data_IF_063385997251
#
_entry.id   IF_063385997251
#
_cell.length_a   1.000
_cell.length_b   1.000
_cell.length_c   1.000
_cell.angle_alpha   90.00
_cell.angle_beta   90.00
_cell.angle_gamma   90.00
#
_symmetry.space_group_name_H-M   'P 1'
#
loop_
_entity.id
_entity.type
_entity.pdbx_description
1 polymer ?
#
# COMPACT_ATOMS: atom_id res chain seq x y z
N UNK A 1 -0.55 -13.82 -9.83
CA UNK A 1 0.54 -13.60 -10.19
C UNK A 1 0.92 -12.33 -10.71
N UNK A 2 2.29 -11.91 -10.28
CA UNK A 2 2.59 -10.42 -11.18
C UNK A 2 3.05 -10.98 -12.30
N UNK A 3 2.66 -9.68 -13.37
CA UNK A 3 3.63 -9.53 -14.74
C UNK A 3 4.46 -8.49 -14.81
N UNK A 4 5.14 -8.17 -15.71
CA UNK A 4 5.85 -7.08 -16.35
C UNK A 4 4.78 -6.48 -17.45
N UNK A 5 4.53 -5.14 -17.31
CA UNK A 5 3.72 -4.33 -17.97
C UNK A 5 4.55 -2.83 -18.10
N UNK A 6 4.36 -2.24 -18.76
CA UNK A 6 4.72 -0.53 -19.07
C UNK A 6 6.00 -0.46 -18.28
N UNK A 7 6.90 -1.37 -17.51
CA UNK A 7 8.10 -1.32 -17.05
C UNK A 7 8.10 -1.22 -15.85
N UNK A 8 6.57 -1.83 -14.88
CA UNK A 8 6.58 -2.00 -14.12
C UNK A 8 5.85 -3.89 -13.62
N UNK A 9 5.71 -4.02 -12.20
CA UNK A 9 5.06 -4.93 -11.82
C UNK A 9 3.21 -4.81 -11.89
N UNK A 10 3.30 -6.02 -12.60
CA UNK A 10 1.35 -5.83 -13.04
C UNK A 10 0.55 -6.77 -12.50
N UNK A 11 -0.31 -6.95 -11.82
CA UNK A 11 -1.52 -7.81 -11.14
C UNK A 11 -2.98 -7.25 -11.51
N UNK A 12 -3.45 -7.94 -12.68
CA UNK A 12 -5.01 -7.67 -13.31
C UNK A 12 -6.34 -7.93 -12.21
N UNK A 13 -6.89 -7.44 -12.57
CA UNK A 13 -8.48 -6.82 -11.96
C UNK A 13 -8.81 -8.33 -11.17
N UNK A 14 -9.74 -8.49 -9.97
CA UNK A 14 -10.15 -9.17 -9.55
C UNK A 14 -9.34 -10.55 -8.95
N UNK A 15 -7.70 -10.47 -8.96
CA UNK A 15 -6.75 -10.83 -8.00
C UNK A 15 -6.49 -10.23 -6.64
N UNK A 16 -6.32 -11.20 -5.87
CA UNK A 16 -5.53 -10.80 -4.61
C UNK A 16 -3.91 -10.91 -4.87
N UNK A 17 -2.83 -10.20 -4.91
CA UNK A 17 -1.44 -10.57 -5.39
C UNK A 17 -0.88 -9.84 -4.13
N UNK A 18 0.13 -10.49 -3.36
CA UNK A 18 1.17 -9.97 -2.28
C UNK A 18 2.51 -10.12 -3.02
N UNK A 19 3.25 -9.49 -2.93
CA UNK A 19 4.74 -9.37 -3.01
C UNK A 19 5.91 -8.92 -2.04
N UNK A 20 6.69 -8.78 -1.08
CA UNK A 20 7.63 -8.20 -0.21
C UNK A 20 8.79 -8.17 -1.10
N UNK A 21 8.61 -6.68 -0.34
CA UNK A 21 10.82 -6.11 -0.29
C UNK A 21 11.29 -6.19 0.90
N UNK A 22 12.58 -6.57 0.76
CA UNK A 22 13.27 -6.64 2.30
C UNK A 22 13.45 -7.72 2.87
N UNK A 23 13.98 -7.18 4.53
CA UNK A 23 13.51 -8.24 5.51
C UNK A 23 12.48 -8.01 6.22
N UNK A 24 12.46 -8.12 7.46
CA UNK A 24 11.45 -8.09 8.64
C UNK A 24 12.34 -7.10 9.28
N UNK A 25 13.46 -6.54 9.51
CA UNK A 25 13.56 -5.34 10.67
C UNK A 25 13.51 -4.46 10.06
N UNK A 26 12.87 -3.80 9.21
CA UNK A 26 12.65 -2.52 8.64
C UNK A 26 11.64 -1.60 9.65
N UNK A 27 12.11 -0.73 10.02
CA UNK A 27 11.60 0.11 11.21
C UNK A 27 11.76 1.75 10.46
N UNK A 28 12.45 2.13 10.33
CA UNK A 28 12.17 4.04 9.80
C UNK A 28 12.99 3.98 8.51
N UNK A 29 11.82 4.23 7.54
CA UNK A 29 12.22 3.76 6.14
C UNK A 29 11.25 5.19 4.98
N UNK A 30 12.06 5.42 3.87
CA UNK A 30 11.24 6.13 3.26
C UNK A 30 10.91 5.32 1.87
N UNK A 31 10.09 5.10 1.14
CA UNK A 31 9.91 4.47 0.15
C UNK A 31 9.01 5.41 -1.36
N UNK A 32 9.71 5.19 -2.44
CA UNK A 32 8.98 6.00 -3.40
C UNK A 32 8.55 5.04 -4.57
N UNK A 33 7.41 5.17 -4.94
CA UNK A 33 6.95 3.93 -6.25
C UNK A 33 5.92 5.06 -7.29
N UNK A 34 6.23 4.65 -8.09
CA UNK A 34 4.96 5.41 -9.22
C UNK A 34 3.76 3.93 -9.21
N UNK A 35 2.09 4.35 -9.26
CA UNK A 35 1.25 3.46 -9.37
C UNK A 35 0.49 4.50 -10.21
N UNK A 36 -0.23 3.12 -11.43
CA UNK A 36 -1.04 3.29 -12.22
C UNK A 36 -2.42 2.37 -11.67
N UNK A 37 -3.33 3.01 -11.27
CA UNK A 37 -4.70 2.10 -11.64
C UNK A 37 -4.89 1.83 -12.81
N UNK A 38 -5.55 0.66 -13.13
CA UNK A 38 -5.73 0.79 -14.53
C UNK A 38 -7.41 0.46 -14.48
N UNK A 39 -8.45 1.13 -15.35
CA UNK A 39 -9.62 1.19 -15.32
C UNK A 39 -10.70 1.60 -14.31
N UNK A 40 -11.76 1.51 -13.65
CA UNK A 40 -12.27 1.63 -12.89
C UNK A 40 -11.82 0.63 -11.60
N UNK A 41 -12.05 1.45 -10.28
CA UNK A 41 -11.56 0.00 -9.90
C UNK A 41 -12.83 -0.16 -8.98
N UNK A 42 -13.97 0.32 -8.62
CA UNK A 42 -15.04 0.11 -7.65
C UNK A 42 -14.61 0.60 -6.28
N UNK A 43 -15.08 -0.83 -5.31
CA UNK A 43 -14.97 -0.91 -4.11
C UNK A 43 -13.55 -1.77 -3.87
N UNK A 44 -12.81 -1.92 -5.01
CA UNK A 44 -11.11 -2.87 -5.51
C UNK A 44 -10.44 -1.74 -4.94
N UNK A 45 -9.12 -2.26 -4.46
CA UNK A 45 -7.68 -1.67 -3.77
C UNK A 45 -6.81 -2.19 -4.54
N UNK A 46 -5.45 -1.88 -4.34
CA UNK A 46 -4.43 -1.74 -4.66
C UNK A 46 -3.58 -1.05 -3.77
N UNK A 47 -2.01 -1.14 -3.66
CA UNK A 47 -0.99 -0.17 -2.93
C UNK A 47 -0.40 -1.06 -2.35
N UNK A 48 0.39 -0.15 -0.94
CA UNK A 48 1.78 -0.73 -0.25
C UNK A 48 1.09 -1.02 0.87
N UNK A 49 1.96 -2.35 1.22
CA UNK A 49 1.96 -2.72 2.68
C UNK A 49 3.32 -2.84 3.39
N UNK A 50 3.52 -1.93 4.76
CA UNK A 50 4.51 -2.21 4.55
C UNK A 50 4.32 -2.37 6.67
N UNK A 51 5.40 -2.52 7.41
CA UNK A 51 5.18 -2.95 8.40
C UNK A 51 4.65 -4.21 8.77
N UNK A 52 4.91 -5.18 7.85
CA UNK A 52 3.66 -6.31 7.90
C UNK A 52 4.25 -7.65 7.82
N UNK A 53 3.40 -8.53 8.56
CA UNK A 53 3.63 -9.70 8.70
C UNK A 53 2.72 -10.66 8.66
N UNK A 54 3.04 -11.69 7.71
CA UNK A 54 1.87 -12.78 7.73
C UNK A 54 1.53 -13.86 9.19
N UNK A 55 0.52 -14.01 9.22
CA UNK A 55 0.55 -15.10 10.58
C UNK A 55 0.36 -16.09 9.85
N UNK A 56 -0.25 -16.25 9.24
CA UNK A 56 -0.01 -17.97 8.28
C UNK A 56 0.45 -17.77 6.68
N UNK A 57 1.64 -19.25 6.51
CA UNK A 57 2.34 -18.71 5.36
C UNK A 57 1.66 -19.47 4.14
N UNK A 58 0.30 -20.15 4.42
CA UNK A 58 -0.26 -20.45 3.09
C UNK A 58 -1.85 -19.62 3.11
N UNK A 59 -1.61 -17.97 3.85
CA UNK A 59 -2.67 -17.30 3.33
C UNK A 59 -2.06 -16.23 3.33
N UNK A 60 -0.99 -15.80 2.84
CA UNK A 60 0.04 -14.74 2.54
C UNK A 60 -0.91 -13.71 1.58
N UNK A 61 -1.43 -14.40 0.75
CA UNK A 61 -2.73 -13.37 -0.38
C UNK A 61 -3.70 -13.07 0.79
N UNK A 62 -4.03 -13.21 2.19
CA UNK A 62 -5.43 -13.30 2.56
C UNK A 62 -5.26 -11.77 3.15
N UNK A 63 -5.94 -10.89 3.08
CA UNK A 63 -6.46 -9.68 4.21
C UNK A 63 -6.31 -9.72 5.45
N UNK A 64 -7.27 -10.87 6.22
CA UNK A 64 -7.35 -11.53 7.06
C UNK A 64 -5.94 -12.02 7.99
N UNK A 65 -4.88 -12.54 7.13
CA UNK A 65 -3.96 -13.01 7.72
C UNK A 65 -2.41 -11.74 8.11
N UNK A 66 -2.73 -10.94 7.76
CA UNK A 66 -1.76 -10.21 7.89
C UNK A 66 -1.61 -9.32 8.96
N UNK A 67 -0.73 -8.83 9.44
CA UNK A 67 -0.43 -7.50 10.92
C UNK A 67 0.02 -6.60 9.86
N UNK A 68 -0.35 -5.34 10.00
CA UNK A 68 0.88 -4.00 8.95
C UNK A 68 -0.02 -2.74 9.03
N UNK A 69 0.13 -2.04 8.29
CA UNK A 69 -0.61 -1.46 7.48
C UNK A 69 -0.37 -1.46 5.89
N UNK A 70 -1.62 -1.09 5.48
CA UNK A 70 -2.14 -1.36 4.07
C UNK A 70 -2.64 0.15 3.78
N UNK A 71 -1.71 0.93 2.52
CA UNK A 71 -2.17 2.02 1.97
C UNK A 71 -3.14 1.50 0.75
N UNK A 72 -4.60 1.60 1.17
CA UNK A 72 -5.39 1.39 0.05
C UNK A 72 -5.41 2.43 -1.07
N UNK A 73 -5.44 1.82 -1.93
CA UNK A 73 -5.79 2.95 -3.78
C UNK A 73 -6.69 2.62 -4.13
N UNK A 74 -7.39 3.00 -4.42
CA UNK A 74 -7.96 3.43 -5.39
C UNK A 74 -9.08 4.64 -6.42
N UNK A 75 -10.23 4.54 -7.14
CA UNK A 75 -10.35 6.16 -7.76
C UNK A 75 -11.38 6.80 -6.73
N UNK A 76 -11.88 5.96 -5.89
CA UNK A 76 -12.79 6.92 -4.54
C UNK A 76 -12.41 7.75 -3.53
N UNK A 77 -10.88 6.93 -3.60
CA UNK A 77 -10.28 7.33 -1.96
C UNK A 77 -8.46 6.96 -1.59
N UNK A 78 -8.27 7.30 -0.85
CA UNK A 78 -7.33 6.65 -0.56
C UNK A 78 -7.37 6.21 0.91
N UNK A 79 -7.01 5.26 1.99
CA UNK A 79 -7.09 4.90 3.07
C UNK A 79 -6.08 4.20 3.71
N UNK A 80 -5.45 4.52 4.41
CA UNK A 80 -4.33 4.05 5.30
C UNK A 80 -5.39 3.50 6.10
N UNK A 81 -5.06 2.11 6.24
CA UNK A 81 -5.83 0.60 7.00
C UNK A 81 -4.89 0.32 8.02
N UNK A 82 -5.30 0.24 9.62
CA UNK A 82 -4.41 -0.75 10.27
C UNK A 82 -4.35 -2.15 10.43
N UNK A 83 -3.85 -2.89 9.50
CA UNK A 83 -4.39 -4.08 10.00
C UNK A 83 -4.12 -5.56 11.09
N UNK A 84 -4.60 -6.10 11.75
CA UNK A 84 -4.55 -7.07 13.11
C UNK A 84 -5.36 -8.05 12.80
N UNK A 85 -4.64 -9.07 11.76
CA UNK A 85 -5.26 -10.39 11.48
C UNK A 85 -6.62 -10.32 11.22
N UNK A 86 -7.27 -9.90 11.35
CA UNK A 86 -8.98 -10.03 11.38
C UNK A 86 -9.27 -9.12 12.59
N UNK A 87 -8.91 -9.29 13.51
CA UNK A 87 -8.73 -8.18 15.00
C UNK A 87 -8.81 -6.94 14.82
N UNK A 88 -9.23 -6.41 15.40
CA UNK A 88 -8.82 -4.52 16.00
C UNK A 88 -8.46 -3.86 14.55
N UNK A 89 -8.74 -4.43 13.33
CA UNK A 89 -8.08 -3.88 12.12
C UNK A 89 -9.30 -2.57 11.76
N UNK A 90 -8.81 -1.11 11.55
CA UNK A 90 -9.21 -0.24 11.38
C UNK A 90 -8.28 1.09 10.10
N UNK A 91 -9.29 1.44 9.67
CA UNK A 91 -8.77 2.84 9.12
C UNK A 91 -8.40 4.10 9.52
N UNK A 92 -6.84 4.44 10.12
CA UNK A 92 -6.97 5.60 10.71
C UNK A 92 -6.30 6.85 9.64
N UNK A 93 -6.77 6.72 8.50
CA UNK A 93 -6.60 7.81 7.34
C UNK A 93 -7.32 7.38 6.34
N UNK A 94 -8.03 8.57 5.85
CA UNK A 94 -9.24 8.56 4.81
C UNK A 94 -9.01 9.85 4.10
N UNK A 95 -8.65 10.05 2.49
CA UNK A 95 -8.71 11.00 1.73
C UNK A 95 -9.55 10.58 0.86
N UNK A 96 -10.52 11.09 0.55
CA UNK A 96 -11.58 11.41 -0.66
C UNK A 96 -11.15 12.58 -1.09
N UNK A 97 -11.07 13.84 -0.88
CA UNK A 97 -11.03 15.32 -2.16
C UNK A 97 -9.35 14.97 -2.54
N UNK A 98 -9.01 15.56 -3.21
CA UNK A 98 -8.26 15.70 -3.95
C UNK A 98 -7.28 14.08 -4.13
N UNK A 99 -7.84 13.65 -4.60
CA UNK A 99 -7.37 11.93 -4.73
C UNK A 99 -6.57 11.80 -5.93
N UNK A 100 -5.28 11.77 -6.66
CA UNK A 100 -4.36 11.56 -7.40
C UNK A 100 -4.93 10.71 -8.21
N UNK A 101 -5.63 9.67 -7.83
CA UNK A 101 -5.59 7.95 -8.38
C UNK A 101 -7.68 8.00 -9.19
N UNK A 102 -8.27 9.55 -8.48
CA UNK A 102 -9.17 10.11 -8.87
C UNK A 102 -9.72 9.15 -10.18
N UNK A 103 -8.38 10.15 -11.20
CA UNK A 103 -8.15 9.53 -12.87
C UNK A 103 -7.52 8.50 -12.97
N UNK A 104 -8.11 7.51 -13.56
CA UNK A 104 -7.43 6.09 -14.09
C UNK A 104 -6.34 5.93 -15.09
N UNK A 105 -5.63 5.19 -15.30
CA UNK A 105 -4.62 4.94 -16.10
C UNK A 105 -3.78 6.45 -16.43
N UNK A 106 -2.82 6.22 -15.12
CA UNK A 106 -1.86 7.08 -15.40
C UNK A 106 -1.13 7.19 -13.87
N UNK A 107 0.27 7.09 -14.27
CA UNK A 107 0.85 6.54 -12.89
C UNK A 107 1.40 8.09 -12.05
N UNK A 108 1.24 7.75 -10.56
CA UNK A 108 0.95 8.82 -9.78
C UNK A 108 1.86 8.02 -9.01
N UNK A 109 3.01 9.30 -8.86
CA UNK A 109 4.04 9.09 -7.97
C UNK A 109 3.97 8.96 -6.32
N UNK A 110 4.37 8.22 -5.39
CA UNK A 110 4.11 8.32 -4.00
C UNK A 110 5.06 8.02 -3.45
N UNK A 111 5.25 8.48 -2.19
CA UNK A 111 6.63 8.96 -1.30
C UNK A 111 5.60 8.70 0.06
N UNK A 112 6.13 7.24 0.67
CA UNK A 112 5.69 6.89 1.71
C UNK A 112 7.25 7.30 3.17
N UNK A 113 6.97 7.81 4.11
CA UNK A 113 8.11 8.15 4.70
C UNK A 113 7.92 7.36 6.71
N UNK A 114 8.08 6.78 7.21
CA UNK A 114 7.82 6.26 8.51
C UNK A 114 9.22 6.74 9.53
N UNK A 115 8.88 6.97 10.68
CA UNK A 115 9.73 7.69 11.64
C UNK A 115 9.17 7.58 12.68
N UNK A 116 9.33 6.37 13.55
CA UNK A 116 8.63 5.59 14.75
C UNK A 116 7.44 5.15 14.03
N UNK A 117 6.03 6.42 14.71
CA UNK A 117 5.00 5.87 14.65
C UNK A 117 4.38 7.24 13.90
N UNK A 118 4.96 7.72 13.31
CA UNK A 118 4.27 8.61 12.32
C UNK A 118 4.92 8.07 10.50
N UNK A 119 3.54 8.52 10.29
CA UNK A 119 3.11 8.01 8.89
C UNK A 119 3.30 9.20 8.26
N UNK A 120 4.05 9.55 6.62
CA UNK A 120 3.38 10.57 5.82
C UNK A 120 3.62 10.39 4.82
N UNK A 121 2.29 10.68 3.54
CA UNK A 121 2.46 10.11 2.30
C UNK A 121 2.01 11.39 1.70
N UNK A 122 2.81 11.54 0.43
CA UNK A 122 3.19 12.35 -0.46
C UNK A 122 2.70 12.23 -2.00
N UNK A 123 2.25 12.60 -2.35
CA UNK A 123 2.59 12.51 -3.92
C UNK A 123 2.93 13.80 -4.65
N UNK A 124 4.18 13.59 -4.89
CA UNK A 124 5.12 14.69 -5.47
C UNK A 124 5.17 15.49 -4.36
N UNK A 125 4.86 16.94 -4.38
CA UNK A 125 4.99 18.03 -3.39
C UNK A 125 4.01 18.21 -2.53
N UNK A 126 2.83 17.26 -3.09
CA UNK A 126 1.25 17.52 -2.03
C UNK A 126 1.33 16.34 -1.01
N UNK A 127 1.59 16.64 0.23
CA UNK A 127 0.80 16.07 1.06
C UNK A 127 -0.51 15.54 1.32
N UNK A 128 -0.61 14.30 1.36
CA UNK A 128 -1.69 13.39 1.11
C UNK A 128 -2.52 12.88 2.71
N UNK A 129 -1.02 12.35 3.44
CA UNK A 129 -1.51 11.87 5.02
C UNK A 129 -0.97 12.19 5.76
N UNK A 130 -0.68 12.43 6.88
CA UNK A 130 0.25 12.51 7.59
C UNK A 130 -0.15 12.26 9.47
N UNK A 131 -0.16 10.95 9.83
CA UNK A 131 -0.77 10.43 10.70
C UNK A 131 0.29 10.22 11.66
N UNK A 132 -0.15 10.02 13.30
CA UNK A 132 1.07 9.58 14.12
C UNK A 132 -0.05 8.17 15.20
N UNK A 133 0.44 7.12 14.79
CA UNK A 133 -0.49 5.80 15.18
C UNK A 133 0.35 5.34 16.66
N UNK A 134 -0.53 5.87 17.61
CA UNK A 134 -0.26 5.51 19.02
C UNK A 134 -0.24 4.33 19.51
N UNK A 135 -0.48 3.18 18.71
CA UNK A 135 -0.82 1.55 18.76
C UNK A 135 0.10 1.14 17.54
N UNK A 136 1.12 2.05 17.35
CA UNK A 136 2.31 1.44 16.20
C UNK A 136 2.32 0.26 16.21
N UNK A 137 2.48 -0.84 15.01
CA UNK A 137 3.37 -1.62 14.92
C UNK A 137 4.68 -1.02 14.22
N UNK A 138 6.00 -1.44 15.02
CA UNK A 138 7.80 -1.27 14.83
C UNK A 138 8.06 -1.44 13.95
N UNK A 139 8.00 -2.51 13.28
CA UNK A 139 8.48 -2.97 11.77
C UNK A 139 8.17 -4.27 11.59
N UNK A 140 8.88 -4.81 10.17
CA UNK A 140 8.39 -5.82 9.35
C UNK A 140 8.39 -5.48 8.06
N UNK A 141 7.93 -5.84 6.75
CA UNK A 141 8.47 -5.85 5.40
C UNK A 141 7.26 -4.98 4.57
N UNK A 142 7.59 -4.70 3.91
CA UNK A 142 7.51 -3.57 3.00
C UNK A 142 7.07 -4.85 1.54
N UNK A 143 6.16 -4.50 1.20
CA UNK A 143 5.32 -4.99 -0.27
C UNK A 143 4.38 -4.20 -0.94
N UNK A 144 4.17 -4.70 -2.16
CA UNK A 144 3.14 -4.48 -2.73
C UNK A 144 1.70 -5.53 -2.62
N UNK A 145 0.51 -4.88 -2.44
CA UNK A 145 -0.78 -5.56 -2.49
C UNK A 145 -2.10 -5.00 -3.45
N UNK A 146 -2.36 -6.26 -4.04
CA UNK A 146 -3.41 -5.52 -4.45
C UNK A 146 -5.24 -6.63 -3.69
N UNK A 147 -6.55 -6.14 -4.01
CA UNK A 147 -7.26 -6.36 -3.35
C UNK A 147 -8.34 -5.97 -4.16
N UNK A 148 -8.30 -7.34 -5.30
CA UNK A 148 -9.03 -6.56 -6.53
C UNK A 148 -9.11 -5.59 -7.55
N UNK A 149 -8.11 -4.72 -7.38
CA UNK A 149 -7.58 -3.65 -8.13
C UNK A 149 -6.74 -3.74 -9.12
N UNK A 150 -7.25 -3.72 -10.75
CA UNK A 150 -5.88 -3.84 -11.38
C UNK A 150 -4.67 -2.60 -11.32
N UNK A 151 -3.20 -2.89 -11.46
CA UNK A 151 -2.54 -1.78 -10.73
C UNK A 151 -1.08 -2.32 -11.62
N UNK A 152 -0.35 -1.30 -11.99
CA UNK A 152 1.11 -1.12 -12.27
C UNK A 152 2.20 -0.69 -11.55
N UNK A 153 2.99 -1.15 -10.80
CA UNK A 153 3.66 -0.59 -9.98
C UNK A 153 5.20 -0.42 -10.35
N UNK A 154 6.26 0.36 -10.22
CA UNK A 154 7.23 0.63 -10.93
C UNK A 154 8.31 1.66 -10.25
N UNK A 155 9.75 1.66 -10.63
CA UNK A 155 10.12 2.92 -9.93
C UNK A 155 10.64 2.59 -8.62
N UNK A 156 10.55 1.33 -8.08
CA UNK A 156 10.51 1.65 -6.52
C UNK A 156 11.56 1.38 -5.90
N UNK A 157 11.58 2.36 -5.08
CA UNK A 157 12.84 2.35 -4.03
C UNK A 157 12.58 2.66 -2.14
N UNK A 158 13.40 1.94 -1.92
CA UNK A 158 13.37 1.98 -0.51
C UNK A 158 14.66 2.10 0.03
N UNK A 159 14.71 3.30 0.93
CA UNK A 159 16.21 3.17 2.11
C UNK A 159 15.71 3.95 3.29
N UNK A 160 16.83 3.51 4.30
CA UNK A 160 16.59 3.52 5.45
C UNK A 160 16.60 5.43 6.31
#
# INVERSE_FOLDING_TARGET
IWKLKDGGHYAKAGTRQLVYFGDNTMTDFTMEVEVKLEGKTGTSTAGIVFHAKNYAASSHDSYTSMQGYYLALNNNQIVLERLNYADDSKNIATMVQNNPFATSDQFIPLKIQVRGNRIVVWSGETKLIDVTDSRAFVNGKIGLYTNGAAAVFRNLKVSA
#
